data_IF_336276954445
#
_entry.id   IF_336276954445
#
_cell.length_a   1.000
_cell.length_b   1.000
_cell.length_c   1.000
_cell.angle_alpha   90.00
_cell.angle_beta   90.00
_cell.angle_gamma   90.00
#
_symmetry.space_group_name_H-M   'P 1'
#
loop_
_entity.id
_entity.type
_entity.pdbx_description
1 polymer ?
#
# COMPACT_ATOMS: atom_id res chain seq x y z
N UNK A 1 3.07 -9.35 1.81
CA UNK A 1 3.81 -9.08 1.74
C UNK A 1 4.16 -7.72 0.89
N UNK A 2 4.90 -6.77 0.72
CA UNK A 2 5.53 -6.27 -0.30
C UNK A 2 6.72 -6.96 -1.03
N UNK A 3 6.68 -6.99 -2.51
CA UNK A 3 7.37 -7.34 -3.39
C UNK A 3 8.55 -7.17 -3.33
N UNK A 4 9.19 -5.97 -2.72
CA UNK A 4 10.35 -5.43 -2.43
C UNK A 4 10.35 -4.34 -1.53
N UNK A 5 11.44 -4.04 -1.09
CA UNK A 5 11.99 -2.96 0.44
C UNK A 5 12.50 -2.03 -0.46
N UNK A 6 12.18 -0.27 0.34
CA UNK A 6 12.91 0.46 -0.05
C UNK A 6 14.41 0.60 1.00
N UNK A 7 15.41 0.96 0.74
CA UNK A 7 16.65 1.64 1.79
C UNK A 7 16.24 2.59 2.67
N UNK A 8 16.95 2.55 3.38
CA UNK A 8 16.87 3.45 4.60
C UNK A 8 16.81 5.16 3.79
N UNK A 9 17.80 5.00 2.77
CA UNK A 9 17.82 6.70 2.40
C UNK A 9 16.91 7.01 1.39
N UNK A 10 16.22 5.93 0.75
CA UNK A 10 15.03 6.48 0.01
C UNK A 10 14.46 7.96 0.47
N UNK A 11 14.03 8.47 -1.23
CA UNK A 11 13.27 9.95 -0.66
C UNK A 11 11.81 9.31 -0.56
N UNK A 12 11.41 10.21 0.85
CA UNK A 12 10.15 9.61 1.72
C UNK A 12 9.34 11.10 2.00
N UNK A 13 7.95 11.39 2.12
CA UNK A 13 8.05 11.65 2.86
C UNK A 13 6.19 11.53 3.73
N UNK A 14 6.18 11.37 4.91
CA UNK A 14 5.00 11.08 5.65
C UNK A 14 4.06 12.74 6.15
N UNK A 15 3.29 12.43 6.26
CA UNK A 15 2.06 13.49 6.58
C UNK A 15 1.02 12.72 7.77
N UNK A 16 0.98 13.54 8.30
CA UNK A 16 -0.93 13.27 8.94
C UNK A 16 -2.02 13.85 8.75
N UNK A 17 -1.78 14.51 7.22
CA UNK A 17 -2.46 15.33 6.42
C UNK A 17 -2.29 14.81 5.09
N UNK A 18 -3.25 14.85 4.32
CA UNK A 18 -3.76 14.31 2.89
C UNK A 18 -1.91 14.92 2.23
N UNK A 19 -1.32 14.74 1.40
CA UNK A 19 -0.54 14.88 0.66
C UNK A 19 -1.07 15.21 -0.77
N UNK A 20 -0.70 16.86 -1.57
CA UNK A 20 -0.85 17.30 -2.54
C UNK A 20 0.36 16.86 -3.41
N UNK A 21 -0.51 17.03 -4.47
CA UNK A 21 0.38 15.98 -5.96
C UNK A 21 1.38 16.61 -5.80
N UNK A 22 1.75 18.16 -5.43
CA UNK A 22 3.06 19.30 -5.72
C UNK A 22 3.58 18.45 -4.72
N UNK A 23 3.11 17.76 -3.43
CA UNK A 23 4.34 17.03 -2.51
C UNK A 23 4.78 15.87 -3.02
N UNK A 24 3.87 15.65 -3.31
CA UNK A 24 4.11 13.86 -3.76
C UNK A 24 5.67 13.85 -5.14
N UNK A 25 5.09 14.67 -6.04
CA UNK A 25 5.49 14.97 -7.08
C UNK A 25 7.35 15.48 -7.12
N UNK A 26 7.74 16.24 -5.96
CA UNK A 26 8.98 16.61 -5.29
C UNK A 26 9.47 15.33 -4.83
N UNK A 27 8.87 14.20 -4.17
CA UNK A 27 9.43 13.38 -3.64
C UNK A 27 9.27 11.72 -4.47
N UNK A 28 8.34 11.97 -5.26
CA UNK A 28 8.36 10.31 -6.31
C UNK A 28 8.11 11.07 -7.60
N UNK A 29 8.64 12.12 -8.15
CA UNK A 29 8.51 12.41 -9.50
C UNK A 29 7.90 11.15 -10.75
N UNK A 30 8.26 9.98 -10.54
CA UNK A 30 8.16 8.71 -11.03
C UNK A 30 6.75 8.55 -11.26
N UNK A 31 5.51 8.87 -9.85
CA UNK A 31 4.82 8.40 -9.67
C UNK A 31 4.09 9.38 -10.96
N UNK A 32 4.19 10.69 -11.95
CA UNK A 32 3.86 11.24 -12.58
C UNK A 32 4.10 11.65 -13.84
N UNK A 33 5.44 10.21 -14.32
CA UNK A 33 5.92 9.71 -15.28
C UNK A 33 4.75 9.49 -16.42
N UNK A 34 4.59 10.71 -18.03
CA UNK A 34 3.47 10.38 -19.02
C UNK A 34 4.01 8.57 -19.49
N UNK A 35 5.02 8.23 -19.80
CA UNK A 35 5.18 6.96 -20.24
C UNK A 35 5.68 5.89 -19.75
N UNK A 36 6.18 5.25 -19.60
CA UNK A 36 7.45 4.08 -19.24
C UNK A 36 8.91 4.54 -19.91
N UNK A 37 10.10 4.22 -18.92
CA UNK A 37 11.32 4.14 -19.13
C UNK A 37 11.41 3.75 -20.92
N UNK A 38 12.16 4.45 -21.95
CA UNK A 38 12.86 4.27 -23.29
C UNK A 38 13.46 2.65 -23.25
N UNK A 39 13.97 2.02 -22.08
CA UNK A 39 14.45 1.14 -21.94
C UNK A 39 13.43 -0.38 -21.77
N UNK A 40 12.04 0.14 -21.60
CA UNK A 40 10.92 -0.70 -21.98
C UNK A 40 10.73 -1.05 -23.11
N UNK A 41 10.80 -2.58 -23.61
CA UNK A 41 10.32 -3.12 -24.84
C UNK A 41 8.49 -2.54 -25.30
N UNK A 42 8.16 -2.57 -26.66
CA UNK A 42 7.02 -2.38 -27.10
C UNK A 42 5.75 -3.40 -26.22
N UNK A 43 6.28 -4.43 -25.91
CA UNK A 43 5.63 -5.87 -24.40
C UNK A 43 5.15 -5.07 -23.41
N UNK A 44 6.09 -4.25 -22.95
CA UNK A 44 5.52 -3.45 -21.49
C UNK A 44 4.34 -2.92 -21.70
N UNK A 45 3.53 -2.99 -20.90
CA UNK A 45 2.42 -2.36 -20.13
C UNK A 45 2.33 -1.77 -19.62
N UNK A 46 2.48 -0.19 -19.70
CA UNK A 46 2.95 0.59 -18.51
C UNK A 46 1.15 0.80 -17.93
N UNK A 47 1.39 1.24 -16.78
CA UNK A 47 0.46 1.72 -16.00
C UNK A 47 0.47 2.68 -14.91
N UNK A 48 -0.41 3.63 -15.52
CA UNK A 48 0.06 5.02 -14.63
C UNK A 48 -0.60 5.19 -13.13
N UNK A 49 0.69 5.35 -12.57
CA UNK A 49 0.60 5.40 -10.63
C UNK A 49 -0.31 6.93 -10.57
N UNK A 50 -0.17 7.70 -11.34
CA UNK A 50 -1.33 9.22 -11.22
C UNK A 50 -2.20 8.91 -11.49
N UNK A 51 -3.01 8.08 -12.50
CA UNK A 51 -4.30 8.11 -13.03
C UNK A 51 -5.14 6.83 -12.13
N UNK A 52 -4.49 5.94 -11.51
CA UNK A 52 -4.96 5.17 -10.18
C UNK A 52 -5.02 5.82 -8.62
N UNK A 53 -4.13 6.79 -8.84
CA UNK A 53 -3.94 7.17 -7.19
C UNK A 53 -5.42 8.54 -7.68
N UNK A 54 -5.94 8.74 -9.04
CA UNK A 54 -6.98 9.54 -8.91
C UNK A 54 -8.36 9.10 -9.16
N UNK A 55 -8.23 7.76 -9.56
CA UNK A 55 -9.38 6.75 -8.72
C UNK A 55 -10.01 6.55 -7.82
N UNK A 56 -8.86 6.44 -6.58
CA UNK A 56 -8.85 6.27 -5.24
C UNK A 56 -8.98 7.08 -4.81
N UNK A 57 -9.19 8.43 -5.08
CA UNK A 57 -9.40 9.59 -4.88
C UNK A 57 -10.94 9.89 -4.50
N UNK A 58 -11.27 9.25 -5.88
CA UNK A 58 -12.49 9.74 -6.08
C UNK A 58 -13.40 8.44 -4.86
N UNK A 59 -12.85 7.10 -4.33
CA UNK A 59 -13.64 6.40 -3.67
C UNK A 59 -12.99 6.63 -2.56
N UNK A 60 -12.74 8.44 -2.09
CA UNK A 60 -12.26 8.62 -0.46
C UNK A 60 -10.74 8.24 0.06
N UNK A 61 -10.18 7.62 -0.80
CA UNK A 61 -8.61 7.55 -0.60
C UNK A 61 -7.49 8.94 -0.66
N UNK A 62 -7.21 8.95 0.65
CA UNK A 62 -6.14 10.34 0.29
C UNK A 62 -4.79 9.98 0.67
N UNK A 63 -3.50 10.15 0.28
CA UNK A 63 -2.30 9.89 0.05
C UNK A 63 -1.67 10.04 1.56
N UNK A 64 -0.88 9.25 2.52
CA UNK A 64 -0.35 10.40 3.60
C UNK A 64 1.00 9.99 3.58
N UNK A 65 1.56 8.91 2.70
CA UNK A 65 2.94 8.88 2.77
C UNK A 65 3.69 8.29 1.45
N UNK A 66 4.41 8.91 1.25
CA UNK A 66 5.06 8.38 -0.17
C UNK A 66 6.57 8.23 -0.37
N UNK A 67 6.92 7.46 -0.71
CA UNK A 67 9.18 7.35 -1.28
C UNK A 67 9.24 6.25 -2.59
N UNK A 68 9.97 7.17 -2.69
CA UNK A 68 10.93 6.51 -3.91
C UNK A 68 12.20 6.43 -3.95
N UNK A 69 13.12 5.11 -4.55
CA UNK A 69 13.94 4.59 -4.49
C UNK A 69 14.60 5.44 -5.11
N UNK A 70 16.04 5.66 -4.67
CA UNK A 70 16.72 6.51 -5.34
C UNK A 70 18.03 5.84 -6.15
N UNK A 71 18.18 6.18 -7.24
CA UNK A 71 19.12 6.16 -8.08
C UNK A 71 20.19 6.72 -8.75
N UNK A 72 21.34 6.10 -9.32
CA UNK A 72 22.82 6.59 -9.67
C UNK A 72 22.25 7.33 -11.34
N UNK A 73 21.43 6.67 -11.46
CA UNK A 73 21.31 7.07 -13.02
C UNK A 73 20.56 7.93 -13.42
N UNK A 74 20.30 9.41 -13.28
CA UNK A 74 19.52 10.43 -13.32
C UNK A 74 18.38 9.75 -14.57
N UNK A 75 18.44 9.32 -15.81
CA UNK A 75 17.49 8.97 -17.12
C UNK A 75 16.30 8.37 -15.92
N UNK A 76 16.97 7.74 -14.65
CA UNK A 76 15.88 6.74 -14.15
C UNK A 76 15.49 7.27 -13.53
N UNK A 77 15.51 8.59 -12.74
CA UNK A 77 14.79 9.28 -11.77
C UNK A 77 13.42 9.32 -12.04
N UNK A 78 13.15 9.57 -13.12
CA UNK A 78 11.51 9.41 -13.63
C UNK A 78 10.67 8.86 -13.71
N UNK A 79 11.18 7.32 -13.48
CA UNK A 79 10.54 5.91 -13.61
C UNK A 79 11.08 4.79 -12.71
N UNK A 80 12.11 5.32 -11.89
CA UNK A 80 12.22 3.98 -10.63
C UNK A 80 11.09 4.06 -10.03
N UNK A 81 11.19 2.89 -9.04
CA UNK A 81 9.97 2.36 -7.75
C UNK A 81 9.33 3.49 -6.88
N UNK A 82 8.57 3.75 -6.78
CA UNK A 82 7.64 4.50 -5.93
C UNK A 82 6.69 3.62 -5.17
N UNK A 83 6.00 4.05 -3.85
CA UNK A 83 5.33 3.84 -3.22
C UNK A 83 4.07 4.92 -2.65
N UNK A 84 3.02 4.48 -2.90
CA UNK A 84 2.40 5.20 -2.06
C UNK A 84 1.08 4.42 -0.60
N UNK A 85 1.25 5.17 -0.15
CA UNK A 85 -0.14 4.66 1.07
C UNK A 85 -1.11 5.48 1.64
N UNK A 86 -1.79 5.22 1.47
CA UNK A 86 -3.56 5.79 1.52
C UNK A 86 -4.33 5.41 2.15
N UNK A 87 -4.93 6.52 3.27
CA UNK A 87 -5.83 5.98 4.01
C UNK A 87 -7.60 6.26 3.82
N UNK A 88 -8.52 6.20 4.03
CA UNK A 88 -9.89 6.40 3.78
C UNK A 88 -9.93 7.35 4.33
N UNK A 89 -10.67 8.71 4.12
CA UNK A 89 -10.89 10.20 4.90
C UNK A 89 -11.34 10.20 5.99
N UNK A 90 -12.22 9.18 6.12
CA UNK A 90 -13.14 8.59 7.16
C UNK A 90 -12.50 7.82 8.49
N UNK A 91 -11.23 7.67 8.52
CA UNK A 91 -10.45 6.79 8.96
C UNK A 91 -8.88 7.86 9.70
N UNK A 92 -9.16 8.72 9.58
CA UNK A 92 -7.92 9.68 9.49
C UNK A 92 -6.96 9.32 10.86
N UNK A 93 -7.86 9.72 11.88
CA UNK A 93 -7.73 9.61 13.43
C UNK A 93 -8.07 8.73 14.18
N UNK A 94 -8.19 7.65 13.73
CA UNK A 94 -8.16 5.81 14.47
C UNK A 94 -6.27 5.84 14.74
N UNK A 95 -6.50 5.17 16.26
CA UNK A 95 -5.33 4.12 16.45
C UNK A 95 -4.58 3.60 15.61
N UNK A 96 -5.63 2.67 14.72
CA UNK A 96 -4.89 1.87 13.78
C UNK A 96 -6.06 2.61 12.15
N UNK A 97 -5.05 2.53 11.29
CA UNK A 97 -6.03 2.66 9.71
C UNK A 97 -5.82 1.66 8.83
N UNK A 98 -7.11 1.38 8.40
CA UNK A 98 -6.85 0.78 6.58
C UNK A 98 -6.53 1.87 6.13
N UNK A 99 -5.19 0.54 5.28
CA UNK A 99 -4.26 1.28 4.38
C UNK A 99 -4.18 0.83 3.15
N UNK A 100 -4.40 1.38 1.44
CA UNK A 100 -4.25 0.87 0.62
C UNK A 100 -2.50 1.16 0.68
N UNK A 101 -1.54 0.21 0.13
CA UNK A 101 -0.40 0.56 -0.70
C UNK A 101 -0.32 -0.02 -1.62
N UNK A 102 0.03 0.94 -2.62
CA UNK A 102 0.38 0.89 -3.64
C UNK A 102 1.66 1.32 -4.29
N UNK A 103 2.41 0.25 -5.10
CA UNK A 103 3.90 0.43 -5.12
C UNK A 103 3.91 -0.16 -6.58
N UNK A 104 4.86 0.72 -7.73
CA UNK A 104 4.79 0.74 -8.97
C UNK A 104 6.18 1.16 -9.60
N UNK A 105 6.51 0.40 -10.74
CA UNK A 105 7.60 1.21 -11.08
C UNK A 105 7.53 1.14 -12.53
N UNK A 106 8.11 2.20 -13.35
CA UNK A 106 8.07 2.49 -15.16
C UNK A 106 9.33 2.15 -16.12
N UNK A 107 10.42 1.61 -14.82
CA UNK A 107 11.42 1.17 -15.80
C UNK A 107 11.33 -0.42 -15.55
N UNK A 108 10.46 -1.21 -14.87
CA UNK A 108 10.33 -2.66 -14.55
C UNK A 108 11.00 -2.87 -13.92
N UNK A 109 11.63 -2.60 -13.14
CA UNK A 109 12.23 -3.47 -11.83
C UNK A 109 11.68 -3.76 -10.75
N UNK A 110 10.41 -3.47 -10.93
CA UNK A 110 9.37 -3.75 -10.06
C UNK A 110 8.02 -4.39 -10.77
N UNK A 111 7.17 -5.10 -10.29
CA UNK A 111 5.52 -5.39 -10.86
C UNK A 111 4.69 -3.89 -10.33
N UNK A 112 3.54 -3.54 -10.92
CA UNK A 112 2.14 -3.03 -10.11
C UNK A 112 1.87 -4.32 -8.60
N UNK A 113 1.79 -3.78 -7.96
CA UNK A 113 1.38 -4.09 -6.65
C UNK A 113 0.10 -3.28 -5.73
N UNK A 114 -0.79 -3.72 -5.40
CA UNK A 114 -2.10 -2.95 -4.29
C UNK A 114 -1.82 -4.34 -3.29
N UNK A 115 -1.64 -3.89 -1.78
CA UNK A 115 -1.86 -4.54 -1.04
C UNK A 115 -2.86 -3.44 -0.13
N UNK A 116 -4.34 -4.49 0.47
CA UNK A 116 -5.25 -3.70 1.44
C UNK A 116 -4.58 -4.31 2.57
N UNK A 117 -4.93 -4.09 4.03
CA UNK A 117 -4.94 -4.21 5.25
C UNK A 117 -5.04 -3.21 6.27
N UNK A 118 -5.06 -3.91 7.51
CA UNK A 118 -5.34 -2.67 8.70
C UNK A 118 -3.78 -2.86 8.92
N UNK A 119 -3.38 -1.87 9.42
CA UNK A 119 -1.74 -1.40 9.72
C UNK A 119 -1.78 -0.69 10.85
N UNK A 120 -0.80 -1.04 12.07
CA UNK A 120 -0.85 0.07 12.90
C UNK A 120 0.28 0.57 12.67
N UNK A 121 0.37 2.05 13.17
CA UNK A 121 0.86 3.39 12.88
C UNK A 121 2.56 2.95 13.72
N UNK A 122 2.82 2.53 14.65
CA UNK A 122 3.78 2.00 15.04
C UNK A 122 5.44 1.88 13.96
N UNK A 123 5.43 1.19 13.20
CA UNK A 123 6.53 1.62 12.40
C UNK A 123 6.84 2.36 11.83
N UNK A 124 7.58 3.13 12.60
CA UNK A 124 8.21 4.52 11.92
C UNK A 124 9.64 4.07 11.15
N UNK A 125 9.68 2.51 10.88
CA UNK A 125 10.50 1.74 10.24
C UNK A 125 9.87 1.24 8.66
N UNK A 126 8.40 1.47 8.35
CA UNK A 126 8.09 1.05 7.62
C UNK A 126 7.63 -0.59 7.44
N UNK A 127 7.84 -0.95 8.65
CA UNK A 127 7.40 -2.81 8.89
C UNK A 127 5.95 -2.30 8.82
N UNK A 128 5.25 -3.33 7.93
CA UNK A 128 3.79 -4.04 7.99
C UNK A 128 3.21 -4.98 9.13
N UNK A 129 2.99 -4.13 10.04
CA UNK A 129 2.34 -5.67 11.32
C UNK A 129 0.75 -5.15 11.42
N UNK A 130 0.46 -6.49 10.08
CA UNK A 130 -1.38 -6.05 10.26
C UNK A 130 -1.43 -7.36 9.24
N UNK A 131 -2.74 -7.38 9.39
CA UNK A 131 -3.47 -8.71 8.33
C UNK A 131 -3.67 -7.81 7.04
N UNK A 132 -3.21 -8.98 5.95
CA UNK A 132 -3.45 -8.56 4.63
C UNK A 132 -4.66 -9.00 4.30
N UNK A 133 -5.13 -8.05 3.80
CA UNK A 133 -6.74 -8.34 3.56
C UNK A 133 -7.26 -8.46 1.97
N UNK A 134 -6.12 -7.98 1.05
CA UNK A 134 -5.90 -8.39 -0.06
C UNK A 134 -4.42 -7.83 -0.61
N UNK A 135 -3.93 -9.11 -1.91
CA UNK A 135 -2.91 -8.60 -2.24
C UNK A 135 -2.94 -8.78 -3.56
N UNK A 136 -3.08 -7.81 -4.52
CA UNK A 136 -3.11 -7.54 -5.72
C UNK A 136 -2.15 -7.26 -6.34
N UNK A 137 -1.33 -8.21 -7.19
CA UNK A 137 -0.35 -8.25 -8.16
C UNK A 137 -0.68 -8.35 -9.72
N UNK A 138 -0.03 -7.52 -10.95
CA UNK A 138 -0.13 -6.95 -11.68
C UNK A 138 0.87 -6.99 -12.51
N UNK A 139 1.44 -7.94 -13.45
CA UNK A 139 2.33 -7.76 -14.31
C UNK A 139 2.39 -6.90 -15.13
N UNK A 140 3.63 -6.22 -16.10
CA UNK A 140 3.48 -5.38 -16.40
C UNK A 140 3.76 -5.72 -18.48
N UNK A 141 2.03 -6.76 -18.61
CA UNK A 141 2.25 -7.88 -19.75
C UNK A 141 1.28 -7.68 -19.80
N UNK A 142 0.23 -7.71 -21.24
CA UNK A 142 -0.70 -8.14 -21.87
C UNK A 142 -2.07 -7.25 -20.72
N UNK A 143 -3.59 -7.43 -20.57
CA UNK A 143 -3.99 -6.83 -20.59
C UNK A 143 -4.25 -6.43 -18.90
N UNK A 144 -3.98 -5.32 -18.69
CA UNK A 144 -3.81 -4.63 -17.06
C UNK A 144 -4.28 -3.72 -16.78
N UNK A 145 -5.19 -2.40 -17.87
CA UNK A 145 -6.06 -2.24 -17.29
C UNK A 145 -7.40 -2.85 -16.27
N UNK A 146 -8.19 -3.69 -17.12
CA UNK A 146 -9.37 -4.71 -16.09
C UNK A 146 -8.32 -4.86 -14.94
N UNK A 147 -7.31 -5.77 -15.03
CA UNK A 147 -6.66 -6.45 -13.62
C UNK A 147 -6.47 -5.42 -12.63
N UNK A 148 -6.60 -4.22 -13.11
CA UNK A 148 -5.85 -3.08 -12.23
C UNK A 148 -7.40 -2.87 -11.20
N UNK A 149 -8.52 -2.06 -12.54
CA UNK A 149 -9.47 -1.75 -11.62
C UNK A 149 -10.30 -2.87 -11.02
N UNK A 150 -10.39 -4.23 -11.07
CA UNK A 150 -11.05 -5.42 -10.46
C UNK A 150 -10.27 -5.63 -9.28
N UNK A 151 -8.36 -5.24 -9.16
CA UNK A 151 -8.02 -5.54 -8.27
C UNK A 151 -8.33 -4.73 -7.25
N UNK A 152 -8.34 -3.41 -7.66
CA UNK A 152 -8.81 -1.88 -7.15
C UNK A 152 -10.21 -2.04 -6.13
N UNK A 153 -10.95 -2.59 -6.85
CA UNK A 153 -12.38 -3.07 -6.10
C UNK A 153 -12.64 -4.16 -5.23
N UNK A 154 -11.47 -5.50 -5.47
CA UNK A 154 -11.39 -6.31 -4.42
C UNK A 154 -10.65 -5.56 -3.03
N UNK A 155 -10.04 -4.79 -3.36
CA UNK A 155 -8.84 -4.08 -2.44
C UNK A 155 -10.22 -3.15 -1.55
N UNK A 156 -11.14 -2.65 -1.89
CA UNK A 156 -12.02 -1.89 -1.04
C UNK A 156 -13.42 -2.59 -0.52
N UNK A 157 -13.91 -3.52 -0.75
CA UNK A 157 -14.61 -4.78 -0.38
C UNK A 157 -14.25 -5.73 0.44
N UNK A 158 -12.82 -5.66 0.98
CA UNK A 158 -12.05 -6.70 1.79
C UNK A 158 -12.04 -5.67 2.88
N UNK A 159 -12.40 -4.24 2.88
CA UNK A 159 -12.40 -3.34 4.34
C UNK A 159 -13.68 -3.52 5.15
N UNK A 160 -14.48 -3.85 4.44
CA UNK A 160 -15.74 -3.72 5.01
C UNK A 160 -16.22 -5.15 6.42
N UNK A 161 -15.47 -6.29 5.76
CA UNK A 161 -15.12 -7.94 6.30
C UNK A 161 -13.95 -7.55 7.74
N UNK A 162 -13.21 -6.11 7.27
CA UNK A 162 -12.12 -6.49 8.58
C UNK A 162 -12.73 -5.59 9.55
N UNK A 163 -13.51 -4.64 9.07
CA UNK A 163 -14.64 -3.98 9.94
C UNK A 163 -15.08 -4.72 10.61
N UNK A 164 -15.70 -5.23 10.68
CA UNK A 164 -16.55 -5.90 10.89
C UNK A 164 -16.22 -7.30 11.99
N UNK A 165 -15.42 -7.86 11.26
CA UNK A 165 -14.71 -9.08 12.14
C UNK A 165 -13.90 -8.35 13.08
N UNK A 166 -12.98 -6.88 13.23
CA UNK A 166 -12.24 -6.56 14.33
C UNK A 166 -13.69 -6.10 15.11
N UNK A 167 -14.92 -5.17 14.80
CA UNK A 167 -15.59 -4.81 15.77
C UNK A 167 -16.41 -6.49 16.40
N UNK A 168 -16.50 -7.35 15.57
CA UNK A 168 -16.94 -8.29 16.56
C UNK A 168 -16.03 -8.63 17.78
N UNK A 169 -14.84 -9.17 17.28
CA UNK A 169 -13.17 -9.46 17.98
C UNK A 169 -13.38 -8.02 19.36
N UNK A 170 -13.69 -6.74 19.59
CA UNK A 170 -13.79 -6.06 20.16
C UNK A 170 -14.58 -5.43 21.12
N UNK A 171 -16.14 -6.38 20.76
CA UNK A 171 -17.17 -6.69 21.44
C UNK A 171 -17.17 -7.99 22.25
N UNK A 172 -16.02 -8.74 22.07
CA UNK A 172 -15.91 -9.88 23.09
C UNK A 172 -15.19 -9.24 24.50
N UNK A 173 -16.09 -9.37 25.47
CA UNK A 173 -15.57 -8.71 27.59
C UNK A 173 -15.03 -10.16 27.74
N UNK A 174 -13.94 -10.65 28.11
CA UNK A 174 -13.55 -12.06 28.41
C UNK A 174 -13.86 -11.43 30.28
N UNK A 175 -14.10 -12.72 31.00
CA UNK A 175 -13.73 -12.34 32.50
C UNK A 175 -12.05 -13.19 32.93
N UNK A 176 -11.62 -13.04 34.09
CA UNK A 176 -10.12 -13.23 33.93
C UNK A 176 -9.70 -14.44 33.96
N UNK A 177 -10.54 -15.84 33.86
CA UNK A 177 -10.92 -16.93 33.56
C UNK A 177 -10.57 -17.19 32.07
N UNK A 178 -11.57 -17.04 31.11
CA UNK A 178 -11.67 -16.74 30.26
C UNK A 178 -10.79 -16.45 29.13
N UNK A 179 -9.63 -15.12 30.11
CA UNK A 179 -8.92 -13.98 29.32
C UNK A 179 -7.73 -14.92 29.75
N UNK A 180 -7.58 -16.36 30.84
CA UNK A 180 -5.95 -16.69 31.00
C UNK A 180 -5.96 -18.09 30.10
N UNK A 181 -7.54 -18.15 29.92
CA UNK A 181 -7.63 -19.35 28.51
C UNK A 181 -7.34 -19.14 27.30
N UNK A 182 -8.09 -17.89 26.77
CA UNK A 182 -7.58 -17.19 25.73
C UNK A 182 -6.33 -17.46 25.33
N UNK A 183 -5.22 -16.33 26.33
CA UNK A 183 -4.15 -15.95 26.27
C UNK A 183 -3.27 -17.65 26.12
N UNK A 184 -3.74 -18.32 26.85
CA UNK A 184 -2.73 -19.89 26.53
C UNK A 184 -3.47 -20.63 25.59
N UNK A 185 -4.38 -20.72 24.95
CA UNK A 185 -4.96 -21.15 23.51
C UNK A 185 -4.19 -20.11 22.27
N UNK A 186 -4.15 -19.53 22.33
CA UNK A 186 -3.42 -18.15 21.41
C UNK A 186 -1.68 -18.46 21.84
N UNK A 187 -1.17 -18.70 22.59
CA UNK A 187 -0.04 -19.33 23.01
C UNK A 187 0.78 -20.26 22.06
N UNK A 188 -0.37 -21.11 21.46
CA UNK A 188 -0.05 -23.08 21.28
C UNK A 188 0.16 -22.51 19.15
N UNK A 189 -0.83 -21.36 19.34
CA UNK A 189 -1.29 -21.13 17.71
C UNK A 189 0.32 -19.88 17.36
N UNK A 190 0.85 -19.43 18.00
CA UNK A 190 2.18 -18.46 17.72
C UNK A 190 3.42 -19.21 17.61
N UNK A 191 4.28 -19.83 16.13
CA UNK A 191 4.92 -21.13 15.83
C UNK A 191 5.93 -20.33 16.47
N UNK A 192 6.38 -21.44 17.27
CA UNK A 192 7.83 -21.29 18.32
C UNK A 192 8.87 -21.33 16.95
N UNK A 193 9.45 -20.00 16.85
CA UNK A 193 10.72 -19.28 15.83
C UNK A 193 11.66 -20.13 16.58
#
# INVERSE_FOLDING_TARGET
MLATRFASHSSALRSDYPLSDDQIRRVAPSIFADAPHESRSERYAYIPTAAVLTELRKEGFQPFMVTQTRVRDEGKREHTKHMLRLRHASQINGAEANEIVLLNSHDGTSSYQMLAGQFRFVCSNGLVCGDTVADVRVPHKGDVAGLVIEGAYQVLSGFDRVRDSRDAMRAVTLDDGESEVFARAALVLVPMQ
#
